data_IF_390949172698
#
_entry.id   IF_390949172698
#
_cell.length_a   1.000
_cell.length_b   1.000
_cell.length_c   1.000
_cell.angle_alpha   90.00
_cell.angle_beta   90.00
_cell.angle_gamma   90.00
#
_symmetry.space_group_name_H-M   'P 1'
#
loop_
_entity.id
_entity.type
_entity.pdbx_description
1 polymer ?
#
# COMPACT_ATOMS: atom_id res chain seq x y z
N UNK A 1 20.75 9.15 2.32
CA UNK A 1 20.91 7.85 2.45
C UNK A 1 19.81 7.36 3.06
N UNK A 2 18.88 6.30 2.57
CA UNK A 2 17.98 5.38 3.03
C UNK A 2 18.14 5.08 4.51
N UNK A 3 17.06 5.37 4.98
CA UNK A 3 17.63 4.41 6.44
C UNK A 3 17.15 2.78 6.77
N UNK A 4 17.33 2.13 6.73
CA UNK A 4 17.09 0.59 7.54
C UNK A 4 16.10 0.64 8.84
N UNK A 5 14.95 0.03 8.76
CA UNK A 5 14.15 -0.27 9.79
C UNK A 5 14.71 -0.59 11.08
N UNK A 6 15.75 -1.69 10.72
CA UNK A 6 16.47 -2.80 11.70
C UNK A 6 17.21 -1.60 12.28
N UNK A 7 18.08 -1.10 11.81
CA UNK A 7 18.80 0.35 12.04
C UNK A 7 18.26 1.17 12.84
N UNK A 8 16.96 1.90 12.17
CA UNK A 8 16.11 2.93 13.75
C UNK A 8 15.82 1.98 14.58
N UNK A 9 15.71 0.55 14.97
CA UNK A 9 15.03 0.27 16.41
C UNK A 9 16.24 -0.52 16.56
N UNK A 10 17.33 -0.24 16.23
CA UNK A 10 19.25 -0.83 16.60
C UNK A 10 18.90 -2.70 17.00
N UNK A 11 18.32 -3.17 16.08
CA UNK A 11 18.18 -4.36 16.01
C UNK A 11 18.91 -5.67 15.16
N UNK A 12 19.02 -7.15 15.03
CA UNK A 12 19.53 -7.66 14.00
C UNK A 12 18.19 -7.81 13.09
N UNK A 13 18.47 -8.25 12.12
CA UNK A 13 17.41 -8.97 10.89
C UNK A 13 16.72 -10.04 11.92
N UNK A 14 17.19 -11.01 12.29
CA UNK A 14 16.45 -11.99 12.54
C UNK A 14 15.72 -12.13 14.16
N UNK A 15 15.95 -10.88 14.37
CA UNK A 15 14.68 -10.15 15.70
C UNK A 15 13.94 -10.85 16.03
N UNK A 16 13.28 -11.30 17.23
CA UNK A 16 11.94 -12.09 17.27
C UNK A 16 11.14 -11.18 17.24
N UNK A 17 9.71 -10.99 17.37
CA UNK A 17 8.73 -10.09 17.50
C UNK A 17 8.98 -9.37 19.32
N UNK A 18 9.17 -10.15 20.37
CA UNK A 18 10.10 -9.89 21.31
C UNK A 18 10.59 -8.66 21.57
N UNK A 19 11.90 -8.91 20.66
CA UNK A 19 12.98 -8.26 20.46
C UNK A 19 12.33 -6.67 19.58
N UNK A 20 11.97 -6.88 18.93
CA UNK A 20 11.59 -5.74 17.69
C UNK A 20 10.46 -4.64 18.80
N UNK A 21 9.72 -5.52 19.66
CA UNK A 21 8.57 -4.83 20.94
C UNK A 21 9.57 -4.00 22.04
N UNK A 22 10.65 -4.55 22.79
CA UNK A 22 11.43 -4.47 23.31
C UNK A 22 12.73 -3.14 22.77
N UNK A 23 12.93 -2.85 21.58
CA UNK A 23 13.75 -2.40 20.70
C UNK A 23 12.76 -0.84 20.71
N UNK A 24 11.25 -1.41 19.90
CA UNK A 24 10.53 0.02 19.83
C UNK A 24 10.45 0.28 21.31
N UNK A 25 10.16 0.21 22.68
CA UNK A 25 9.76 0.91 23.73
C UNK A 25 11.56 1.67 24.32
N UNK A 26 12.57 0.72 23.90
CA UNK A 26 13.49 1.82 24.17
C UNK A 26 13.99 2.59 23.45
N UNK A 27 13.76 2.82 22.22
CA UNK A 27 14.19 3.95 21.75
C UNK A 27 12.92 5.15 21.19
N UNK A 28 11.72 4.52 21.93
CA UNK A 28 10.80 5.77 22.02
C UNK A 28 10.87 6.21 22.92
N UNK A 29 11.66 5.88 24.27
CA UNK A 29 11.93 6.52 25.39
C UNK A 29 13.08 7.32 25.14
N UNK A 30 14.29 6.97 24.46
CA UNK A 30 15.48 7.68 24.37
C UNK A 30 14.61 9.06 23.08
N UNK A 31 14.00 8.89 22.16
CA UNK A 31 13.72 9.36 21.04
C UNK A 31 12.35 10.36 21.60
N UNK A 32 12.00 10.64 22.68
CA UNK A 32 10.71 10.78 23.47
C UNK A 32 10.86 12.40 23.55
N UNK A 33 9.72 13.32 22.77
CA UNK A 33 10.09 14.95 22.78
C UNK A 33 10.45 15.53 24.33
N UNK A 34 9.36 14.80 25.27
CA UNK A 34 9.60 15.35 26.94
C UNK A 34 10.41 15.62 27.05
N UNK A 35 12.47 14.15 26.95
CA UNK A 35 13.33 14.15 27.11
C UNK A 35 14.31 14.89 26.16
N UNK A 36 13.58 15.10 25.31
CA UNK A 36 14.82 16.02 24.38
C UNK A 36 14.42 17.32 24.14
N UNK A 37 13.97 18.13 25.36
CA UNK A 37 13.11 19.72 25.01
C UNK A 37 14.67 21.00 24.47
N UNK A 38 15.61 20.61 24.28
CA UNK A 38 16.73 20.95 23.80
C UNK A 38 16.21 21.00 21.90
N UNK A 39 16.32 19.42 21.55
CA UNK A 39 16.43 19.05 20.41
C UNK A 39 14.54 18.35 19.99
N UNK A 40 13.76 19.33 20.15
CA UNK A 40 12.12 18.82 20.27
C UNK A 40 12.11 18.16 18.71
N UNK A 41 12.46 19.21 17.58
CA UNK A 41 12.31 18.77 16.30
C UNK A 41 13.10 17.27 15.45
N UNK A 42 14.26 17.04 16.13
CA UNK A 42 14.84 15.98 15.73
C UNK A 42 14.14 14.78 15.98
N UNK A 43 14.53 15.08 17.60
CA UNK A 43 13.00 14.28 19.13
C UNK A 43 12.29 13.64 17.90
N UNK A 44 11.17 14.26 17.34
CA UNK A 44 10.01 14.38 16.94
C UNK A 44 10.06 13.59 15.65
N UNK A 45 11.01 13.76 14.77
CA UNK A 45 11.27 13.35 13.27
C UNK A 45 11.56 11.85 14.02
N UNK A 46 12.57 11.26 14.82
CA UNK A 46 13.10 10.36 14.95
C UNK A 46 12.07 9.40 15.75
N UNK A 47 11.42 9.65 15.99
CA UNK A 47 10.39 9.18 17.16
C UNK A 47 9.41 8.94 15.79
N UNK A 48 8.66 9.50 15.26
CA UNK A 48 7.64 8.91 14.36
C UNK A 48 8.54 7.80 13.28
N UNK A 49 9.77 7.85 12.69
CA UNK A 49 10.64 6.94 11.90
C UNK A 49 10.41 5.62 13.02
N UNK A 50 10.96 5.89 14.09
CA UNK A 50 11.03 4.19 15.12
C UNK A 50 9.66 3.77 14.77
N UNK A 51 8.34 4.85 15.23
CA UNK A 51 7.23 4.40 14.99
C UNK A 51 6.68 3.34 14.11
N UNK A 52 6.95 4.27 12.75
CA UNK A 52 6.92 3.40 11.54
C UNK A 52 7.53 2.36 11.27
N UNK A 53 8.72 2.40 11.79
CA UNK A 53 9.53 0.97 11.74
C UNK A 53 8.88 -0.10 12.89
N UNK A 54 8.66 0.05 14.07
CA UNK A 54 7.90 -0.44 14.52
C UNK A 54 6.49 -1.28 13.87
N UNK A 55 5.94 -0.48 13.49
CA UNK A 55 4.14 -0.64 12.78
C UNK A 55 4.73 -2.00 11.70
N UNK A 56 5.38 -1.74 10.40
CA UNK A 56 6.37 -2.66 9.64
C UNK A 56 6.82 -3.61 10.38
N UNK A 57 7.35 -3.42 11.14
CA UNK A 57 8.42 -4.62 11.96
C UNK A 57 7.67 -5.73 12.13
N UNK A 58 6.55 -5.46 12.88
CA UNK A 58 5.76 -6.10 13.88
C UNK A 58 5.15 -6.77 13.35
N UNK A 59 3.77 -6.48 11.69
CA UNK A 59 2.80 -7.15 11.35
C UNK A 59 3.77 -8.02 10.69
N UNK A 60 3.63 -9.53 11.00
CA UNK A 60 4.41 -10.67 10.06
C UNK A 60 4.55 -10.33 7.99
N UNK A 61 3.14 -9.91 8.07
CA UNK A 61 2.63 -9.99 6.66
C UNK A 61 3.81 -8.70 6.28
N UNK A 62 3.65 -7.52 6.82
CA UNK A 62 4.27 -6.26 6.18
C UNK A 62 5.96 -6.48 6.20
N UNK A 63 6.59 -7.42 7.31
CA UNK A 63 7.55 -7.70 7.73
C UNK A 63 8.00 -8.27 6.81
N UNK A 64 7.71 -9.21 6.33
CA UNK A 64 8.15 -10.30 5.38
C UNK A 64 8.27 -9.47 3.83
N UNK A 65 7.86 -8.85 3.54
CA UNK A 65 7.19 -8.16 2.25
C UNK A 65 8.20 -6.78 2.29
N UNK A 66 8.36 -6.25 3.71
CA UNK A 66 9.86 -5.17 4.06
C UNK A 66 11.32 -6.10 3.43
N UNK A 67 11.14 -7.09 4.13
CA UNK A 67 12.41 -8.12 4.13
C UNK A 67 12.45 -8.60 2.81
N UNK A 68 11.63 -8.46 2.02
CA UNK A 68 11.82 -9.43 0.38
C UNK A 68 12.29 -8.02 -0.75
N UNK A 69 11.85 -6.88 -0.19
CA UNK A 69 12.12 -5.55 -0.82
C UNK A 69 13.23 -4.86 -0.56
N UNK A 70 13.77 -4.96 0.74
CA UNK A 70 14.74 -4.01 1.02
C UNK A 70 15.82 -3.70 0.98
N UNK A 71 16.66 -4.50 0.05
CA UNK A 71 17.35 -3.77 -0.83
C UNK A 71 17.02 -3.28 -2.15
N UNK A 72 15.84 -3.12 -2.63
CA UNK A 72 15.45 -2.55 -3.60
C UNK A 72 15.02 -1.16 -2.98
N UNK A 73 14.34 -1.19 -1.98
CA UNK A 73 14.23 0.27 -0.98
C UNK A 73 15.19 0.69 -0.60
N UNK A 74 16.42 0.35 -0.33
CA UNK A 74 17.87 1.32 0.17
C UNK A 74 18.20 1.38 -0.54
N UNK A 75 18.65 1.16 -1.76
CA UNK A 75 19.82 1.49 -2.80
C UNK A 75 19.03 2.68 -3.82
N UNK A 76 17.68 2.88 -3.34
CA UNK A 76 16.89 3.65 -4.08
C UNK A 76 17.38 4.05 -5.86
N UNK A 77 16.50 3.78 -6.62
CA UNK A 77 16.69 3.44 -8.04
C UNK A 77 17.32 4.67 -8.80
N UNK A 78 18.28 4.99 -9.02
CA UNK A 78 19.25 6.31 -9.80
C UNK A 78 18.37 5.42 -11.29
N UNK A 79 17.21 6.66 -11.64
CA UNK A 79 16.12 6.79 -12.47
C UNK A 79 16.63 6.87 -13.79
N UNK A 80 17.53 6.05 -14.32
CA UNK A 80 18.81 5.96 -15.34
C UNK A 80 17.74 5.55 -17.02
N UNK A 81 17.24 4.56 -16.62
CA UNK A 81 16.55 3.65 -17.85
C UNK A 81 14.89 3.33 -17.36
N UNK A 82 14.27 3.69 -17.63
CA UNK A 82 12.91 3.18 -17.14
C UNK A 82 12.64 3.06 -19.09
N UNK A 83 11.48 1.90 -19.75
CA UNK A 83 10.93 1.85 -20.72
C UNK A 83 9.71 2.79 -20.30
N UNK A 84 9.60 3.60 -20.75
CA UNK A 84 8.06 4.70 -20.97
C UNK A 84 6.68 3.85 -20.90
N UNK A 85 7.23 2.73 -21.58
CA UNK A 85 5.94 1.52 -22.08
C UNK A 85 5.42 0.57 -20.66
N UNK A 86 6.29 1.11 -19.20
CA UNK A 86 5.82 0.08 -18.28
C UNK A 86 4.69 0.98 -17.35
N UNK A 87 4.87 2.16 -17.67
CA UNK A 87 4.47 3.25 -16.53
C UNK A 87 5.09 3.02 -15.02
N UNK A 88 4.06 3.34 -13.77
CA UNK A 88 4.54 2.86 -12.73
C UNK A 88 4.71 1.80 -12.26
N UNK A 89 5.93 1.09 -11.92
CA UNK A 89 6.44 -0.44 -11.56
C UNK A 89 6.07 -0.96 -10.11
N UNK A 90 6.27 -2.32 -9.98
CA UNK A 90 6.02 -2.48 -8.58
C UNK A 90 6.83 -1.73 -7.72
N UNK A 91 7.74 -1.90 -8.16
CA UNK A 91 9.11 -0.92 -7.53
C UNK A 91 8.86 0.39 -7.03
N UNK A 92 8.41 1.09 -8.05
CA UNK A 92 7.93 2.68 -7.62
C UNK A 92 6.83 2.79 -7.17
N UNK A 93 6.22 1.58 -6.76
CA UNK A 93 5.10 1.51 -5.27
C UNK A 93 5.79 1.17 -3.84
N UNK A 94 6.91 0.58 -4.30
CA UNK A 94 7.88 0.35 -3.29
C UNK A 94 7.59 1.45 -2.01
N UNK A 95 7.98 2.72 -2.74
CA UNK A 95 8.29 4.31 -2.12
C UNK A 95 6.98 4.35 -1.43
N UNK A 96 5.96 3.96 -1.26
CA UNK A 96 4.65 4.40 -0.66
C UNK A 96 4.52 3.82 0.70
N UNK A 97 4.85 2.59 0.60
CA UNK A 97 5.33 1.81 2.01
C UNK A 97 6.07 2.74 2.86
N UNK A 98 6.82 3.48 2.59
CA UNK A 98 8.05 3.56 3.19
C UNK A 98 8.20 5.15 3.31
N UNK A 99 6.86 5.75 4.23
CA UNK A 99 7.30 7.49 3.92
C UNK A 99 8.28 7.98 4.48
N UNK A 100 9.24 7.47 4.76
CA UNK A 100 10.44 8.55 5.37
C UNK A 100 11.45 7.85 5.25
N UNK A 101 11.73 6.91 3.82
CA UNK A 101 12.98 6.37 2.96
C UNK A 101 13.31 8.03 2.39
N UNK A 102 12.84 9.07 2.10
CA UNK A 102 13.32 10.36 1.40
C UNK A 102 12.82 11.30 2.51
N UNK A 103 14.29 12.25 2.58
CA UNK A 103 13.88 13.00 3.84
C UNK A 103 13.09 14.20 3.14
N UNK A 104 13.19 14.62 1.80
CA UNK A 104 12.23 15.28 0.85
C UNK A 104 10.59 15.05 0.84
N UNK A 105 10.18 13.56 1.12
CA UNK A 105 9.11 13.23 1.15
C UNK A 105 8.35 13.03 3.07
N UNK A 106 9.45 13.20 3.88
CA UNK A 106 9.08 13.77 5.01
C UNK A 106 8.99 15.04 5.74
N UNK A 107 9.45 16.42 4.69
CA UNK A 107 9.07 17.32 5.24
C UNK A 107 7.76 17.52 3.97
N UNK A 108 7.73 17.23 3.09
CA UNK A 108 6.39 17.27 2.74
C UNK A 108 4.95 16.46 3.17
N UNK A 109 5.37 15.58 3.97
CA UNK A 109 4.27 14.31 4.19
C UNK A 109 3.70 15.17 5.84
N UNK A 110 5.00 15.54 6.37
CA UNK A 110 4.85 16.40 8.01
C UNK A 110 4.08 17.29 8.09
N UNK A 111 4.00 18.16 6.48
CA UNK A 111 2.89 19.21 6.78
C UNK A 111 1.62 19.27 7.23
N UNK A 112 1.33 18.60 8.23
CA UNK A 112 -0.61 17.66 8.15
C UNK A 112 -1.28 17.12 7.18
N UNK A 113 -2.58 16.78 7.79
CA UNK A 113 -3.50 15.45 7.38
C UNK A 113 -3.53 15.69 5.72
N UNK A 114 -3.42 16.96 4.84
CA UNK A 114 -3.79 17.23 3.78
C UNK A 114 -2.23 16.03 3.20
N UNK A 115 -0.81 16.48 3.51
CA UNK A 115 -0.01 15.47 3.01
C UNK A 115 -0.43 13.82 2.60
N UNK A 116 -1.51 13.27 3.47
CA UNK A 116 -1.43 11.84 3.61
C UNK A 116 -2.18 11.73 2.26
N UNK A 117 -3.70 12.51 2.13
CA UNK A 117 -4.58 12.61 1.44
C UNK A 117 -3.98 13.37 -0.31
N UNK A 118 -3.46 13.80 -0.52
CA UNK A 118 -2.80 14.35 -1.78
C UNK A 118 -1.60 13.53 -1.92
N UNK A 119 -1.13 12.65 -1.09
CA UNK A 119 -0.13 11.65 -1.81
C UNK A 119 -0.71 10.42 -2.81
N UNK A 120 -1.66 9.90 -1.28
CA UNK A 120 -2.60 8.61 -1.99
C UNK A 120 -3.19 8.83 -2.78
N UNK A 121 -4.10 10.17 -3.03
CA UNK A 121 -4.62 10.33 -4.47
C UNK A 121 -4.29 10.60 -4.95
N UNK A 122 -2.89 11.36 -5.38
CA UNK A 122 -2.23 11.53 -7.03
C UNK A 122 -1.70 10.63 -7.42
N UNK A 123 -1.16 9.30 -6.04
CA UNK A 123 -0.76 7.73 -6.94
C UNK A 123 -1.91 7.33 -7.39
N UNK A 124 -3.47 6.88 -6.28
CA UNK A 124 -4.23 5.72 -7.06
C UNK A 124 -4.72 6.22 -8.06
N UNK A 125 -4.70 8.13 -8.59
CA UNK A 125 -5.45 8.97 -9.48
C UNK A 125 -4.37 8.31 -10.61
N UNK A 126 -3.29 8.41 -10.88
CA UNK A 126 -2.09 8.36 -11.67
C UNK A 126 -2.53 6.33 -12.21
N UNK A 127 -2.53 5.70 -11.21
CA UNK A 127 -2.40 4.41 -11.61
C UNK A 127 -4.07 4.34 -12.30
N UNK A 128 -5.03 4.73 -11.59
CA UNK A 128 -6.53 4.70 -12.28
C UNK A 128 -6.31 5.27 -13.76
N UNK A 129 -5.75 6.27 -14.09
CA UNK A 129 -5.44 6.30 -15.65
C UNK A 129 -4.42 5.77 -16.42
N UNK A 130 -3.56 5.40 -15.85
CA UNK A 130 -2.44 4.28 -16.58
C UNK A 130 -3.25 2.99 -16.96
N UNK A 131 -4.67 2.46 -16.23
CA UNK A 131 -5.25 1.32 -16.16
C UNK A 131 -5.88 1.82 -17.26
N UNK A 132 -6.85 3.06 -17.03
CA UNK A 132 -7.77 3.08 -18.20
C UNK A 132 -7.17 3.31 -19.85
N UNK A 133 -5.90 4.01 -19.86
CA UNK A 133 -5.19 4.37 -21.05
C UNK A 133 -4.85 2.63 -21.44
N UNK A 134 -4.18 1.62 -20.67
CA UNK A 134 -3.86 0.09 -21.00
C UNK A 134 -5.29 -0.25 -21.65
N UNK A 135 -6.47 -0.20 -20.75
CA UNK A 135 -7.67 -0.38 -21.26
C UNK A 135 -8.10 -0.30 -22.91
N UNK A 136 -7.47 1.11 -23.02
CA UNK A 136 -8.13 1.72 -24.38
C UNK A 136 -6.84 1.08 -25.58
N UNK A 137 -5.83 1.17 -24.91
CA UNK A 137 -4.82 0.82 -26.02
C UNK A 137 -4.84 -0.54 -26.44
N UNK A 138 -5.36 -1.60 -25.81
CA UNK A 138 -5.59 -3.16 -25.49
C UNK A 138 -7.32 -3.38 -25.50
N UNK A 139 -8.39 -3.35 -25.93
CA UNK A 139 -9.63 -3.76 -25.66
C UNK A 139 -9.61 -5.26 -25.78
N UNK A 140 -10.57 -5.82 -24.83
CA UNK A 140 -11.40 -7.19 -24.83
C UNK A 140 -11.71 -7.15 -26.01
N UNK A 141 -11.11 -8.68 -26.82
CA UNK A 141 -12.09 -8.61 -27.90
C UNK A 141 -13.06 -9.33 -27.68
N UNK A 142 -13.82 -9.71 -26.66
CA UNK A 142 -15.19 -10.02 -26.82
C UNK A 142 -15.75 -8.99 -25.49
N UNK A 143 -17.24 -8.80 -26.21
CA UNK A 143 -18.06 -7.60 -25.38
C UNK A 143 -18.23 -8.27 -24.09
N UNK A 144 -18.32 -10.10 -23.72
CA UNK A 144 -18.43 -10.24 -22.38
C UNK A 144 -17.50 -9.82 -21.22
N UNK A 145 -16.37 -9.56 -21.78
CA UNK A 145 -15.44 -9.16 -20.75
C UNK A 145 -15.35 -7.45 -20.74
N UNK A 146 -16.06 -6.72 -21.43
CA UNK A 146 -15.98 -5.65 -21.34
C UNK A 146 -16.62 -4.65 -19.76
N UNK A 147 -17.71 -5.58 -19.11
CA UNK A 147 -17.66 -5.79 -17.70
C UNK A 147 -16.98 -5.27 -17.17
N UNK A 148 -15.69 -5.30 -16.83
CA UNK A 148 -14.29 -4.97 -16.17
C UNK A 148 -14.21 -3.77 -16.69
N UNK A 149 -14.50 -2.69 -17.33
CA UNK A 149 -13.78 -1.53 -17.55
C UNK A 149 -14.40 -0.66 -15.98
N UNK A 150 -13.81 -1.22 -15.02
CA UNK A 150 -13.68 -0.83 -13.75
C UNK A 150 -13.12 0.32 -13.60
N UNK A 151 -13.84 1.32 -13.68
CA UNK A 151 -13.48 3.14 -13.27
C UNK A 151 -13.23 2.70 -11.56
N UNK A 152 -12.14 2.99 -11.36
CA UNK A 152 -11.50 2.91 -9.97
C UNK A 152 -12.12 4.44 -9.31
N UNK A 153 -12.85 4.15 -8.00
CA UNK A 153 -13.06 4.78 -7.31
C UNK A 153 -12.39 5.64 -7.19
N UNK A 154 -12.28 7.21 -6.55
CA UNK A 154 -11.00 8.35 -6.06
C UNK A 154 -10.75 7.65 -4.79
N UNK A 155 -9.35 8.09 -4.14
CA UNK A 155 -9.24 8.01 -3.05
C UNK A 155 -10.38 9.25 -1.99
N UNK A 156 -10.52 10.22 -2.46
CA UNK A 156 -11.45 11.40 -2.35
C UNK A 156 -10.88 11.84 -0.90
N UNK A 157 -11.05 12.92 -0.36
CA UNK A 157 -10.61 13.89 0.88
C UNK A 157 -10.87 13.41 2.28
N UNK A 158 -10.50 14.21 3.36
CA UNK A 158 -10.38 13.84 4.90
C UNK A 158 -12.24 13.79 5.45
N UNK A 159 -12.75 14.32 4.43
CA UNK A 159 -14.13 14.93 4.69
C UNK A 159 -15.15 13.59 3.90
N UNK A 160 -14.41 12.71 3.13
CA UNK A 160 -15.34 11.61 2.39
C UNK A 160 -15.59 10.66 3.39
N UNK A 161 -17.25 10.52 2.90
CA UNK A 161 -18.09 9.29 4.05
C UNK A 161 -17.06 7.97 3.90
N UNK A 162 -17.27 7.49 4.89
CA UNK A 162 -16.69 6.16 4.75
C UNK A 162 -17.90 5.12 4.41
N UNK A 163 -18.94 4.95 4.60
CA UNK A 163 -20.26 4.49 3.73
C UNK A 163 -21.45 5.06 3.66
N UNK A 164 -22.52 4.50 3.35
CA UNK A 164 -23.44 4.82 2.62
C UNK A 164 -24.54 4.55 3.64
N UNK A 165 -24.96 5.80 4.32
CA UNK A 165 -26.07 5.36 5.47
C UNK A 165 -27.07 5.82 5.06
N UNK A 166 -27.72 6.03 3.47
CA UNK A 166 -28.60 6.97 2.96
C UNK A 166 -29.37 6.43 1.53
N UNK A 167 -28.03 5.96 0.43
CA UNK A 167 -28.68 5.76 -0.24
C UNK A 167 -28.27 7.01 -1.55
N UNK A 168 -27.28 7.58 -1.32
CA UNK A 168 -27.46 9.15 -2.15
C UNK A 168 -26.89 9.55 -3.21
N UNK A 169 -25.55 8.76 -2.89
CA UNK A 169 -24.34 9.71 -3.75
C UNK A 169 -23.53 8.71 -4.61
N UNK A 170 -24.29 7.55 -4.49
CA UNK A 170 -23.91 6.73 -5.92
C UNK A 170 -22.68 5.83 -5.59
N UNK A 171 -22.41 4.70 -6.42
CA UNK A 171 -20.47 3.87 -6.14
C UNK A 171 -19.09 5.09 -6.32
N UNK A 172 -18.67 4.83 -5.77
CA UNK A 172 -17.61 5.57 -5.74
C UNK A 172 -17.54 6.58 -5.18
N UNK A 173 -18.43 7.31 -4.43
CA UNK A 173 -18.96 8.33 -3.41
C UNK A 173 -18.00 7.98 -2.30
N UNK A 174 -17.41 6.76 -1.50
CA UNK A 174 -16.95 6.23 -0.19
C UNK A 174 -15.98 5.38 -0.46
N UNK A 175 -15.55 5.74 1.07
CA UNK A 175 -14.35 5.52 1.09
C UNK A 175 -14.00 3.53 1.16
N UNK A 176 -14.99 3.17 1.75
CA UNK A 176 -15.72 1.28 1.43
C UNK A 176 -15.56 1.04 -0.04
N UNK A 177 -15.79 2.23 -0.93
CA UNK A 177 -15.83 1.68 -2.42
C UNK A 177 -14.60 1.49 -2.86
N UNK A 178 -13.84 2.76 -2.60
CA UNK A 178 -12.83 2.91 -3.02
C UNK A 178 -11.70 1.76 -2.50
N UNK A 179 -11.74 1.05 -1.46
CA UNK A 179 -11.01 0.10 -0.62
C UNK A 179 -11.48 -1.10 -1.50
N UNK A 180 -12.70 -1.53 -1.26
CA UNK A 180 -13.33 -2.67 -2.13
C UNK A 180 -12.70 -3.08 -3.44
N UNK A 181 -12.93 -1.74 -4.40
CA UNK A 181 -11.85 -1.79 -5.93
C UNK A 181 -10.74 -2.10 -5.29
N UNK A 182 -9.80 -1.06 -4.98
CA UNK A 182 -8.66 -1.78 -4.95
C UNK A 182 -7.77 -2.73 -3.97
N UNK A 183 -8.43 -3.68 -3.04
CA UNK A 183 -8.50 -4.29 -2.02
C UNK A 183 -8.27 -5.84 -3.57
N UNK A 184 -9.12 -5.09 -4.37
CA UNK A 184 -9.62 -6.49 -5.77
C UNK A 184 -8.60 -6.32 -7.05
N UNK A 185 -8.39 -5.23 -7.14
CA UNK A 185 -7.13 -4.67 -8.01
C UNK A 185 -6.61 -5.77 -9.13
N UNK A 186 -7.13 -5.25 -10.36
CA UNK A 186 -6.21 -6.17 -11.46
C UNK A 186 -5.61 -5.56 -12.34
N UNK A 187 -4.62 -5.81 -12.67
CA UNK A 187 -4.43 -4.59 -13.81
C UNK A 187 -4.21 -4.63 -15.89
N UNK A 188 -4.82 -4.29 -15.86
CA UNK A 188 -5.31 -4.37 -17.79
C UNK A 188 -3.98 -4.36 -18.22
N UNK A 189 -2.72 -3.94 -17.89
CA UNK A 189 -1.70 -3.70 -18.65
C UNK A 189 -1.26 -5.05 -19.58
N UNK A 190 -0.02 -4.81 -20.69
CA UNK A 190 -0.19 -5.67 -20.99
C UNK A 190 1.03 -6.71 -20.69
N UNK A 191 2.06 -5.96 -20.29
CA UNK A 191 3.21 -6.69 -19.40
C UNK A 191 4.13 -7.00 -20.60
N UNK A 192 4.22 -6.41 -22.01
CA UNK A 192 4.99 -7.07 -23.13
C UNK A 192 6.39 -6.41 -23.37
N UNK A 193 6.80 -5.49 -22.21
CA UNK A 193 8.06 -5.01 -21.62
C UNK A 193 8.92 -5.80 -20.67
N UNK A 194 8.20 -6.93 -20.01
CA UNK A 194 8.65 -8.03 -19.03
C UNK A 194 9.19 -9.37 -20.59
N UNK A 195 8.73 -9.48 -21.69
CA UNK A 195 9.14 -10.20 -22.67
C UNK A 195 10.78 -10.09 -22.58
N UNK A 196 11.59 -11.61 -22.11
CA UNK A 196 12.77 -11.67 -22.85
C UNK A 196 13.53 -11.56 -24.02
N UNK A 197 12.55 -12.33 -24.84
CA UNK A 197 12.76 -12.76 -26.27
C UNK A 197 12.05 -11.86 -27.18
N UNK A 198 12.65 -11.65 -28.62
CA UNK A 198 11.92 -11.12 -29.35
C UNK A 198 11.68 -12.29 -30.38
N UNK A 199 10.39 -12.77 -30.48
CA UNK A 199 10.03 -13.97 -31.30
C UNK A 199 10.50 -13.90 -32.71
N UNK A 200 10.78 -13.20 -33.55
CA UNK A 200 11.56 -12.56 -34.78
C UNK A 200 13.12 -13.56 -34.96
N UNK A 201 13.35 -13.36 -33.99
CA UNK A 201 15.17 -14.29 -33.62
C UNK A 201 14.93 -15.48 -33.70
N UNK A 202 13.51 -15.98 -33.48
CA UNK A 202 13.98 -17.52 -33.26
C UNK A 202 14.32 -18.42 -34.54
N UNK A 203 15.21 -19.28 -34.67
CA UNK A 203 15.80 -20.00 -35.43
C UNK A 203 14.82 -21.07 -35.58
N UNK A 204 13.81 -21.57 -35.50
CA UNK A 204 13.04 -22.31 -35.82
C UNK A 204 11.59 -22.31 -34.78
N UNK A 205 10.58 -22.83 -35.44
CA UNK A 205 9.20 -23.26 -35.26
C UNK A 205 9.21 -23.69 -33.62
N UNK A 206 9.97 -24.66 -33.15
CA UNK A 206 10.47 -24.96 -31.85
C UNK A 206 10.32 -24.05 -30.82
N UNK A 207 11.63 -23.55 -31.57
CA UNK A 207 12.68 -22.75 -30.39
C UNK A 207 11.47 -21.83 -30.19
N UNK A 208 11.27 -20.85 -31.23
CA UNK A 208 10.00 -19.96 -31.08
C UNK A 208 8.31 -20.28 -29.99
N UNK A 209 8.33 -21.31 -30.06
CA UNK A 209 7.20 -21.83 -28.81
C UNK A 209 7.97 -21.97 -27.50
N UNK A 210 9.19 -21.89 -27.52
CA UNK A 210 9.70 -22.00 -26.07
C UNK A 210 9.88 -20.56 -25.70
N UNK A 211 10.21 -19.68 -26.41
CA UNK A 211 10.49 -18.54 -26.26
C UNK A 211 8.98 -17.59 -26.09
N UNK A 212 7.72 -18.31 -26.72
CA UNK A 212 6.54 -17.66 -26.66
C UNK A 212 6.13 -17.98 -24.78
N UNK A 213 6.31 -19.07 -24.87
CA UNK A 213 5.93 -19.90 -22.85
C UNK A 213 7.03 -18.91 -21.98
N UNK A 214 8.08 -18.60 -22.67
CA UNK A 214 9.15 -18.08 -21.38
C UNK A 214 8.98 -16.74 -21.46
N UNK A 215 8.23 -16.17 -22.40
CA UNK A 215 7.57 -14.29 -22.45
C UNK A 215 6.05 -14.41 -21.67
N UNK A 216 5.47 -15.71 -21.78
CA UNK A 216 4.01 -15.45 -20.85
C UNK A 216 4.51 -15.73 -19.61
N UNK A 217 5.56 -16.93 -18.93
CA UNK A 217 5.56 -16.79 -17.97
C UNK A 217 6.48 -15.55 -16.97
N UNK A 218 7.22 -14.85 -18.26
CA UNK A 218 7.83 -13.76 -17.66
C UNK A 218 6.47 -12.09 -17.09
N UNK A 219 5.67 -12.22 -18.35
CA UNK A 219 4.59 -11.31 -18.26
C UNK A 219 3.64 -12.14 -17.03
N UNK A 220 3.19 -13.19 -17.04
CA UNK A 220 2.34 -13.50 -16.05
C UNK A 220 3.14 -13.38 -14.42
N UNK A 221 4.50 -13.94 -14.31
CA UNK A 221 4.85 -13.64 -13.26
C UNK A 221 4.99 -11.78 -12.38
N UNK A 222 5.30 -11.13 -13.71
CA UNK A 222 5.34 -9.73 -13.22
C UNK A 222 3.77 -8.70 -13.13
N UNK A 223 2.96 -9.57 -14.26
CA UNK A 223 1.52 -9.21 -13.67
C UNK A 223 1.20 -9.70 -12.18
N UNK A 224 1.32 -10.50 -11.65
CA UNK A 224 1.28 -11.33 -10.28
C UNK A 224 1.91 -10.13 -9.20
N UNK A 225 3.05 -10.03 -9.29
CA UNK A 225 3.51 -8.96 -8.33
C UNK A 225 3.68 -7.37 -8.85
N UNK A 226 3.30 -7.42 -9.39
CA UNK A 226 2.48 -5.78 -9.34
C UNK A 226 1.12 -6.05 -9.00
N UNK A 227 0.08 -6.70 -9.22
CA UNK A 227 -0.92 -6.90 -8.90
C UNK A 227 -0.74 -7.07 -7.22
N UNK A 228 -0.13 -8.01 -6.66
CA UNK A 228 -0.11 -8.30 -5.19
C UNK A 228 0.48 -6.95 -4.21
N UNK A 229 1.48 -6.46 -5.16
CA UNK A 229 1.96 -4.80 -4.65
C UNK A 229 1.05 -3.65 -4.49
N UNK A 230 0.24 -3.34 -5.86
CA UNK A 230 -1.15 -2.16 -5.50
C UNK A 230 -1.82 -3.24 -4.04
N UNK A 231 -2.59 -4.34 -4.43
CA UNK A 231 -3.49 -4.69 -3.16
C UNK A 231 -2.62 -4.48 -1.81
N UNK A 232 -1.50 -4.90 -1.63
CA UNK A 232 -0.47 -4.75 -0.48
C UNK A 232 -0.80 -3.08 0.24
N UNK A 233 -0.35 -2.43 -0.84
CA UNK A 233 -0.48 -0.77 -1.02
C UNK A 233 -2.13 -0.71 -0.12
N UNK A 234 -3.07 -0.96 -1.23
CA UNK A 234 -4.11 -0.50 -0.67
C UNK A 234 -4.78 -0.77 0.94
N UNK A 235 -4.26 -1.93 1.00
CA UNK A 235 -4.35 -2.32 2.58
C UNK A 235 -3.50 -1.54 3.32
N UNK A 236 -2.02 -1.54 3.41
CA UNK A 236 -1.23 -0.44 4.42
C UNK A 236 -1.84 0.96 4.40
N UNK A 237 -2.06 1.54 2.94
CA UNK A 237 -2.92 2.54 3.44
C UNK A 237 -4.23 2.40 4.26
N UNK A 238 -4.98 1.57 3.58
CA UNK A 238 -6.33 1.32 4.62
C UNK A 238 -5.91 1.29 6.30
N UNK A 239 -5.25 0.27 6.35
CA UNK A 239 -4.29 0.31 8.19
C UNK A 239 -4.34 1.83 8.52
N UNK A 240 -4.06 2.50 7.75
CA UNK A 240 -3.13 3.88 8.50
C UNK A 240 -4.16 5.29 8.28
N UNK A 241 -5.37 4.82 6.81
CA UNK A 241 -6.03 6.05 7.13
C UNK A 241 -7.05 6.42 8.43
N UNK A 242 -7.04 7.90 8.17
CA UNK A 242 -7.79 7.92 9.77
C UNK A 242 -9.21 7.79 9.39
N UNK A 243 -9.72 7.92 8.42
CA UNK A 243 -11.42 7.81 8.18
C UNK A 243 -11.59 6.54 8.03
N UNK A 244 -10.96 5.10 8.05
CA UNK A 244 -11.03 3.88 8.37
C UNK A 244 -10.95 3.86 9.77
N UNK A 245 -9.85 4.41 10.51
CA UNK A 245 -9.80 4.20 11.89
C UNK A 245 -10.92 4.77 12.44
N UNK A 246 -11.59 5.79 12.68
CA UNK A 246 -12.37 6.52 13.35
C UNK A 246 -13.38 5.57 13.00
N UNK A 247 -13.95 4.96 11.76
CA UNK A 247 -15.38 3.95 11.36
C UNK A 247 -14.65 2.68 12.49
N UNK A 248 -13.82 2.16 12.12
CA UNK A 248 -13.78 0.77 13.38
C UNK A 248 -13.71 1.03 14.59
N UNK A 249 -13.18 2.46 15.47
CA UNK A 249 -13.53 2.62 16.53
C UNK A 249 -15.33 2.88 16.90
N UNK A 250 -15.87 3.86 16.30
CA UNK A 250 -17.27 3.71 16.36
C UNK A 250 -17.97 2.67 16.42
N UNK A 251 -17.34 1.46 14.64
CA UNK A 251 -18.31 0.14 14.48
C UNK A 251 -18.08 -0.41 16.07
N UNK A 252 -16.78 -0.01 16.77
CA UNK A 252 -16.66 -1.19 17.81
C UNK A 252 -17.39 -0.70 19.06
N UNK A 253 -17.67 0.45 19.54
CA UNK A 253 -18.29 1.30 20.61
C UNK A 253 -19.66 0.67 19.96
N UNK A 254 -20.25 0.82 18.51
CA UNK A 254 -21.73 0.03 18.46
C UNK A 254 -22.04 -1.60 19.25
N UNK A 255 -20.41 -2.03 18.57
CA UNK A 255 -21.02 -3.20 18.89
C UNK A 255 -20.89 -3.96 20.39
N UNK A 256 -20.18 -2.85 21.11
CA UNK A 256 -19.80 -3.02 22.84
C UNK A 256 -21.38 -2.70 23.23
N UNK A 257 -22.12 -1.42 22.67
CA UNK A 257 -23.36 -1.29 23.71
C UNK A 257 -24.07 -1.99 23.01
N UNK A 258 -24.43 -2.67 22.07
CA UNK A 258 -25.58 -3.88 21.45
C UNK A 258 -25.14 -4.91 22.43
N UNK A 259 -23.69 -5.42 22.88
CA UNK A 259 -23.47 -6.54 23.84
C UNK A 259 -23.66 -6.25 24.95
N UNK A 260 -23.77 -5.17 25.46
CA UNK A 260 -23.92 -4.43 26.55
C UNK A 260 -25.63 -4.14 27.26
N UNK A 261 -26.18 -3.88 25.93
CA UNK A 261 -27.99 -4.38 26.12
C UNK A 261 -28.60 -5.48 26.25
N UNK A 262 -27.79 -6.30 25.66
CA UNK A 262 -28.55 -8.46 25.08
C UNK A 262 -27.73 -8.56 26.38
N UNK A 263 -26.30 -8.22 27.39
CA UNK A 263 -26.54 -8.66 28.38
C UNK A 263 -27.36 -8.46 29.83
N UNK A 264 -27.46 -6.72 29.32
CA UNK A 264 -28.45 -6.20 30.70
C UNK A 264 -30.36 -7.52 30.70
N UNK A 265 -30.45 -7.19 29.26
CA UNK A 265 -31.72 -7.93 29.53
C UNK A 265 -31.80 -9.21 30.08
N UNK A 266 -30.60 -10.41 29.46
CA UNK A 266 -30.56 -11.07 30.03
C UNK A 266 -30.49 -11.32 31.44
N UNK A 267 -29.74 -10.27 31.76
CA UNK A 267 -29.67 -10.36 33.84
C UNK A 267 -31.16 -10.15 34.00
N UNK A 268 -32.15 -9.01 33.68
CA UNK A 268 -33.59 -8.63 33.91
C UNK A 268 -33.92 -9.80 33.93
N UNK A 269 -33.81 -11.05 32.61
CA UNK A 269 -34.64 -11.95 32.68
C UNK A 269 -34.36 -12.93 33.64
N UNK A 270 -33.40 -13.31 34.38
CA UNK A 270 -33.23 -14.30 35.57
C UNK A 270 -33.65 -13.75 36.93
N UNK A 271 -34.23 -12.38 36.86
CA UNK A 271 -34.63 -11.87 38.36
C UNK A 271 -36.15 -11.68 38.19
#
# INVERSE_FOLDING_TARGET
MRICYYDLLDIERQASSLDIKKAYRKQALIWHPDKNGDRIQEATDRFSLIQEAYEVLSDPQERAWYDGHRDSILRGTDNKHKDSSAGTTAEDLMRYFSTVCDPVAYTFCMNLLQGFYNVYRNLFQKLANEEEEAFRNNPPENDDDVHSATSYPSFGNASTPFADNDGYLGYGAYVRDFYGAWSNFTSMKSFIWMDKWKLSDAPSRYVRRQMEKENKKARDTGRKEYNDTVRSLAEFVRKRDPRVKAYLVEEQKRKEAVAAEQKARMQREKQ
#
